data_IF_351445196339
#
_entry.id   IF_351445196339
#
_cell.length_a   1.000
_cell.length_b   1.000
_cell.length_c   1.000
_cell.angle_alpha   90.00
_cell.angle_beta   90.00
_cell.angle_gamma   90.00
#
_symmetry.space_group_name_H-M   'P 1'
#
loop_
_entity.id
_entity.type
_entity.pdbx_description
1 polymer ?
#
# COMPACT_ATOMS: atom_id res chain seq x y z
N UNK A 1 -9.08 -24.35 3.36
CA UNK A 1 -9.65 -24.86 4.51
C UNK A 1 -10.69 -24.30 5.32
N UNK A 2 -11.18 -25.06 5.72
CA UNK A 2 -12.62 -24.67 6.35
C UNK A 2 -12.17 -23.46 7.14
N UNK A 3 -12.75 -21.73 6.95
CA UNK A 3 -13.39 -20.80 7.88
C UNK A 3 -13.55 -21.15 9.17
N UNK A 4 -14.17 -22.36 9.44
CA UNK A 4 -15.28 -22.71 10.35
C UNK A 4 -14.33 -23.47 11.63
N UNK A 5 -12.99 -23.73 11.61
CA UNK A 5 -11.93 -24.87 11.92
C UNK A 5 -10.62 -23.74 12.75
N UNK A 6 -10.81 -22.62 12.12
CA UNK A 6 -9.90 -21.16 12.94
C UNK A 6 -10.05 -21.07 14.37
N UNK A 7 -8.98 -21.82 15.31
CA UNK A 7 -9.26 -21.66 16.26
C UNK A 7 -9.65 -20.14 17.48
N UNK A 8 -9.21 -19.71 16.58
CA UNK A 8 -9.62 -17.97 17.11
C UNK A 8 -10.56 -17.35 17.04
N UNK A 9 -11.38 -17.77 15.55
CA UNK A 9 -12.93 -17.15 15.86
C UNK A 9 -13.60 -17.49 16.34
N UNK A 10 -14.45 -16.90 17.18
CA UNK A 10 -15.72 -17.28 18.06
C UNK A 10 -17.10 -17.35 17.38
N UNK A 11 -18.25 -18.66 17.31
CA UNK A 11 -19.39 -18.58 17.09
C UNK A 11 -20.27 -17.88 17.67
N UNK A 12 -20.03 -16.66 17.94
CA UNK A 12 -21.29 -15.41 18.41
C UNK A 12 -21.70 -14.90 17.12
N UNK A 13 -23.23 -14.33 17.38
CA UNK A 13 -23.96 -13.42 16.57
C UNK A 13 -24.09 -12.26 17.26
N UNK A 14 -23.50 -12.09 18.46
CA UNK A 14 -23.29 -10.80 19.70
C UNK A 14 -22.18 -10.11 19.72
N UNK A 15 -22.25 -8.84 18.94
CA UNK A 15 -20.93 -7.94 18.91
C UNK A 15 -20.95 -7.33 20.39
N UNK A 16 -20.11 -7.56 21.15
CA UNK A 16 -19.60 -6.73 21.88
C UNK A 16 -18.91 -5.22 21.93
N UNK A 17 -18.85 -4.22 22.72
CA UNK A 17 -17.98 -3.36 22.84
C UNK A 17 -16.76 -4.11 22.86
N UNK A 18 -15.52 -3.67 22.48
CA UNK A 18 -14.46 -4.08 22.94
C UNK A 18 -13.87 -5.52 21.94
N UNK A 19 -15.04 -6.50 21.73
CA UNK A 19 -14.53 -7.81 21.55
C UNK A 19 -13.07 -8.33 20.29
N UNK A 20 -13.51 -7.28 19.56
CA UNK A 20 -11.93 -7.72 18.83
C UNK A 20 -10.67 -7.49 19.54
N UNK A 21 -10.53 -6.22 20.24
CA UNK A 21 -9.36 -5.94 20.62
C UNK A 21 -9.33 -7.00 21.59
N UNK A 22 -9.79 -7.36 22.54
CA UNK A 22 -9.35 -8.75 23.52
C UNK A 22 -9.72 -9.79 22.95
N UNK A 23 -10.19 -9.96 21.42
CA UNK A 23 -10.07 -11.23 20.96
C UNK A 23 -8.54 -11.27 20.15
N UNK A 24 -7.71 -10.14 19.25
CA UNK A 24 -6.46 -9.76 18.95
C UNK A 24 -5.39 -9.73 20.10
N UNK A 25 -5.77 -9.43 21.31
CA UNK A 25 -4.93 -9.91 22.64
C UNK A 25 -5.05 -11.41 22.90
N UNK A 26 -5.99 -11.75 23.03
CA UNK A 26 -5.82 -13.62 23.61
C UNK A 26 -5.39 -14.08 22.04
N UNK A 27 -5.57 -14.25 20.87
CA UNK A 27 -5.29 -14.77 19.64
C UNK A 27 -3.29 -14.50 19.59
N UNK A 28 -2.68 -13.23 20.20
CA UNK A 28 -1.91 -13.19 20.04
C UNK A 28 -0.76 -13.59 21.06
N UNK A 29 -1.53 -13.77 22.27
CA UNK A 29 -1.29 -14.41 23.62
C UNK A 29 -0.91 -15.69 23.69
N UNK A 30 -1.95 -16.16 23.39
CA UNK A 30 -1.36 -17.77 22.90
C UNK A 30 -1.05 -18.62 21.95
N UNK A 31 -0.60 -17.06 20.70
CA UNK A 31 0.22 -17.84 19.75
C UNK A 31 1.99 -17.52 20.00
N UNK A 32 2.19 -16.59 21.42
CA UNK A 32 3.41 -16.39 21.75
C UNK A 32 3.62 -18.02 22.67
N UNK A 33 2.34 -18.15 23.45
CA UNK A 33 2.63 -19.22 23.99
C UNK A 33 2.76 -20.65 23.25
N UNK A 34 2.22 -20.96 22.38
CA UNK A 34 1.63 -22.08 21.99
C UNK A 34 3.32 -22.01 20.63
N UNK A 35 3.67 -20.75 19.95
CA UNK A 35 4.77 -21.21 19.27
C UNK A 35 5.80 -20.85 19.39
N UNK A 36 6.99 -21.46 19.71
CA UNK A 36 8.09 -20.80 20.64
C UNK A 36 9.05 -20.40 19.25
N UNK A 37 8.91 -20.46 18.32
CA UNK A 37 9.52 -19.80 16.88
C UNK A 37 9.03 -18.30 17.09
N UNK A 38 7.59 -18.18 16.82
CA UNK A 38 7.48 -17.25 17.02
C UNK A 38 7.93 -16.16 18.04
N UNK A 39 7.49 -16.54 19.72
CA UNK A 39 8.29 -16.27 21.07
C UNK A 39 9.36 -15.67 20.67
N UNK A 40 10.17 -16.25 19.92
CA UNK A 40 11.69 -15.77 19.88
C UNK A 40 11.73 -15.18 18.99
N UNK A 41 11.11 -14.94 18.00
CA UNK A 41 11.33 -13.71 16.60
C UNK A 41 10.57 -12.56 17.64
N UNK A 42 9.82 -12.87 18.18
CA UNK A 42 8.80 -11.75 18.83
C UNK A 42 9.86 -10.98 19.89
N UNK A 43 10.62 -12.09 20.47
CA UNK A 43 11.41 -11.46 22.28
C UNK A 43 12.80 -10.79 21.40
N UNK A 44 13.32 -11.03 20.24
CA UNK A 44 14.20 -10.16 19.80
C UNK A 44 13.79 -9.50 19.05
N UNK A 45 12.80 -8.72 18.95
CA UNK A 45 12.11 -7.88 18.06
C UNK A 45 12.15 -6.50 19.20
N UNK A 46 11.56 -6.93 20.46
CA UNK A 46 11.17 -6.45 21.11
C UNK A 46 12.54 -5.91 22.66
N UNK A 47 12.81 -6.59 22.31
CA UNK A 47 14.56 -6.65 23.50
C UNK A 47 15.25 -5.90 23.23
N UNK A 48 15.81 -5.16 24.36
CA UNK A 48 17.52 -4.95 23.50
C UNK A 48 18.44 -5.71 23.13
N UNK A 49 19.28 -5.48 22.23
CA UNK A 49 20.27 -6.53 21.86
C UNK A 49 20.89 -7.15 23.40
N UNK A 50 21.22 -6.76 24.05
CA UNK A 50 21.94 -7.05 25.51
C UNK A 50 20.85 -7.94 25.57
N UNK A 51 19.80 -7.51 26.50
CA UNK A 51 18.52 -8.19 27.69
C UNK A 51 18.74 -9.35 26.63
N UNK A 52 17.87 -9.65 25.21
CA UNK A 52 18.20 -10.42 24.76
C UNK A 52 19.31 -12.13 24.82
N UNK A 53 20.34 -11.61 24.34
CA UNK A 53 21.59 -12.31 24.56
C UNK A 53 22.06 -12.70 25.70
N UNK A 54 21.34 -11.69 26.95
CA UNK A 54 21.30 -12.59 28.26
C UNK A 54 20.34 -13.38 28.54
N UNK A 55 19.19 -13.43 27.93
CA UNK A 55 18.35 -14.41 27.98
C UNK A 55 18.71 -15.82 27.12
N UNK A 56 19.21 -15.71 26.21
CA UNK A 56 19.67 -16.66 25.63
C UNK A 56 20.90 -17.97 26.18
N UNK A 57 21.44 -16.73 26.99
CA UNK A 57 22.86 -17.29 27.40
C UNK A 57 22.72 -17.62 29.28
N UNK A 58 21.21 -17.46 29.79
CA UNK A 58 21.27 -18.14 30.96
C UNK A 58 20.92 -19.82 31.22
N UNK A 59 21.25 -20.19 32.58
CA UNK A 59 21.34 -21.53 32.55
C UNK A 59 19.85 -21.43 32.59
N UNK A 60 19.74 -22.91 31.75
CA UNK A 60 18.05 -23.15 31.58
C UNK A 60 17.01 -23.50 33.26
N UNK A 61 17.79 -24.03 33.67
CA UNK A 61 17.58 -24.09 35.22
C UNK A 61 17.00 -23.36 35.84
N UNK A 62 17.68 -22.11 35.92
CA UNK A 62 16.89 -20.71 36.51
C UNK A 62 15.88 -20.04 35.36
N UNK A 63 15.52 -19.94 34.19
CA UNK A 63 15.06 -19.42 33.51
C UNK A 63 13.74 -19.30 33.61
N UNK A 64 12.73 -18.41 33.94
CA UNK A 64 11.12 -18.90 34.27
C UNK A 64 10.90 -17.79 32.80
N UNK A 65 9.82 -18.34 32.37
CA UNK A 65 8.82 -17.26 31.44
C UNK A 65 7.35 -17.59 31.49
N UNK A 66 6.70 -16.42 31.87
CA UNK A 66 5.28 -16.77 32.15
C UNK A 66 4.33 -15.90 30.98
N UNK A 67 3.35 -15.87 30.31
CA UNK A 67 2.46 -14.65 29.49
C UNK A 67 0.80 -15.01 30.26
N UNK A 68 0.55 -14.05 30.57
CA UNK A 68 -1.03 -13.65 31.04
C UNK A 68 -1.55 -12.67 30.50
N UNK A 69 -2.82 -12.80 30.61
CA UNK A 69 -3.52 -11.59 29.92
C UNK A 69 -4.66 -10.57 30.82
N UNK A 70 -4.66 -9.36 30.77
CA UNK A 70 -6.04 -8.78 31.61
C UNK A 70 -5.48 -8.76 32.85
N UNK A 71 -4.05 -8.51 33.23
CA UNK A 71 -3.18 -7.63 34.40
C UNK A 71 -3.69 -7.20 35.44
N UNK A 72 -3.34 -6.61 36.18
CA UNK A 72 -3.33 -5.05 37.27
C UNK A 72 -1.93 -4.92 37.08
N UNK A 73 -1.33 -3.66 36.52
CA UNK A 73 -0.06 -3.46 36.45
C UNK A 73 0.34 -2.90 38.14
N UNK A 74 -0.54 -2.79 38.92
CA UNK A 74 -0.11 -2.41 40.08
C UNK A 74 0.32 -3.95 40.73
N UNK A 75 0.12 -5.16 40.50
CA UNK A 75 0.04 -6.40 41.20
C UNK A 75 1.59 -7.01 40.32
N UNK A 76 2.34 -6.07 39.54
CA UNK A 76 3.63 -6.32 38.44
C UNK A 76 4.82 -5.28 39.32
N UNK A 77 5.34 -5.90 40.16
CA UNK A 77 6.11 -5.27 41.28
C UNK A 77 7.63 -5.99 40.87
N UNK A 78 8.86 -5.46 41.41
CA UNK A 78 9.93 -5.92 41.85
C UNK A 78 11.00 -6.09 39.96
N UNK A 79 10.97 -6.07 38.91
CA UNK A 79 11.38 -5.60 37.88
C UNK A 79 12.93 -4.98 37.85
N UNK A 80 13.88 -5.03 37.33
CA UNK A 80 15.09 -4.58 36.71
C UNK A 80 14.60 -3.51 35.54
N UNK A 81 13.76 -4.39 34.66
CA UNK A 81 13.31 -4.07 33.17
C UNK A 81 12.07 -4.17 33.20
N UNK A 82 11.46 -3.20 32.49
CA UNK A 82 9.80 -3.17 32.10
C UNK A 82 10.11 -2.53 30.38
N UNK A 83 9.50 -3.45 29.28
CA UNK A 83 9.38 -2.96 27.88
C UNK A 83 7.92 -2.88 27.92
N UNK A 84 7.69 -1.37 28.10
CA UNK A 84 6.04 -1.18 27.33
C UNK A 84 5.85 -1.02 25.76
N UNK A 85 4.84 -1.96 25.27
CA UNK A 85 4.63 -2.51 24.26
C UNK A 85 3.55 -1.95 23.43
N UNK A 86 3.37 -0.90 22.40
CA UNK A 86 2.42 -0.55 21.49
C UNK A 86 2.15 -1.74 20.68
N UNK A 87 0.87 -1.90 20.61
CA UNK A 87 0.51 -2.83 19.19
C UNK A 87 -0.74 -2.08 18.81
N UNK A 88 -0.34 -0.91 18.33
CA UNK A 88 -1.62 -0.27 17.40
C UNK A 88 -1.31 -0.80 16.07
N UNK A 89 -2.45 0.31 15.00
CA UNK A 89 -2.34 0.64 13.51
C UNK A 89 -1.12 1.80 13.03
N UNK A 90 -1.13 2.47 14.27
CA UNK A 90 -0.02 3.64 14.07
C UNK A 90 1.10 3.65 14.42
N UNK A 91 2.21 3.71 13.69
CA UNK A 91 3.74 4.00 14.96
C UNK A 91 3.38 4.67 16.36
N UNK A 92 4.03 4.06 16.98
CA UNK A 92 4.37 4.68 18.30
C UNK A 92 5.49 5.74 17.53
N UNK A 93 5.65 6.85 18.73
CA UNK A 93 6.50 7.37 18.66
C UNK A 93 7.53 7.29 20.11
N UNK A 94 8.19 6.61 20.03
CA UNK A 94 8.37 6.28 21.31
C UNK A 94 9.42 7.61 22.14
N UNK A 95 9.72 8.58 21.70
CA UNK A 95 10.90 9.45 21.99
C UNK A 95 9.47 10.34 22.67
N UNK A 96 8.22 10.31 22.10
CA UNK A 96 6.86 11.08 22.89
C UNK A 96 6.66 10.59 24.07
N UNK A 97 7.11 9.31 24.27
CA UNK A 97 6.81 8.46 25.78
C UNK A 97 7.36 9.33 26.60
N UNK A 98 8.48 9.33 26.79
CA UNK A 98 9.53 10.16 27.49
C UNK A 98 9.69 11.67 27.93
N UNK A 99 8.05 11.92 26.65
CA UNK A 99 8.11 13.59 27.10
C UNK A 99 7.12 13.72 27.98
N UNK A 100 6.47 12.91 28.53
CA UNK A 100 4.82 12.97 28.97
C UNK A 100 5.45 13.50 30.47
N UNK A 101 4.93 13.93 31.24
CA UNK A 101 4.93 15.28 32.30
C UNK A 101 4.34 14.76 33.74
N UNK A 102 2.88 14.38 33.51
CA UNK A 102 1.75 13.60 34.32
C UNK A 102 1.43 12.46 33.79
N UNK A 103 1.10 11.49 34.88
CA UNK A 103 0.98 9.67 34.89
C UNK A 103 -0.15 9.90 35.76
N UNK A 104 -1.02 9.20 35.80
CA UNK A 104 -2.30 8.73 36.69
C UNK A 104 -1.67 7.33 37.00
N UNK A 105 -1.51 7.03 38.48
CA UNK A 105 -1.35 5.83 39.52
C UNK A 105 -2.86 5.28 39.44
N UNK A 106 -3.11 5.04 38.83
CA UNK A 106 -4.29 4.16 38.63
C UNK A 106 -4.60 2.41 38.98
N UNK A 107 -5.49 2.01 38.86
CA UNK A 107 -6.06 0.49 38.25
C UNK A 107 -5.82 0.59 37.06
N UNK A 108 -4.56 0.46 36.35
CA UNK A 108 -4.62 -0.15 35.07
C UNK A 108 -4.43 -1.36 34.47
N UNK A 109 -5.15 -1.63 33.54
CA UNK A 109 -5.37 -3.32 33.24
C UNK A 109 -4.10 -3.12 31.87
N UNK A 110 -2.94 -4.19 31.72
CA UNK A 110 -2.95 -3.91 30.91
C UNK A 110 -3.43 -5.37 30.28
N UNK A 111 -3.19 -5.17 28.24
CA UNK A 111 -3.72 -6.72 27.88
C UNK A 111 -3.25 -7.91 28.08
N UNK A 112 -2.02 -7.75 27.74
CA UNK A 112 -0.40 -8.82 27.56
C UNK A 112 0.21 -8.65 28.80
N UNK A 113 0.76 -9.50 29.23
CA UNK A 113 2.05 -9.42 29.67
C UNK A 113 3.45 -10.70 29.63
N UNK A 114 4.10 -10.34 29.44
CA UNK A 114 5.63 -11.57 29.36
C UNK A 114 6.50 -11.34 30.59
N UNK A 115 6.56 -12.09 31.87
CA UNK A 115 7.07 -12.16 32.48
C UNK A 115 8.12 -12.78 32.64
N UNK A 116 9.41 -12.91 32.76
CA UNK A 116 10.69 -13.15 32.64
C UNK A 116 11.41 -13.42 34.08
N UNK A 117 11.64 -14.44 34.72
CA UNK A 117 12.63 -14.75 35.89
C UNK A 117 11.76 -14.31 36.75
N UNK A 118 10.48 -14.12 36.65
CA UNK A 118 9.29 -13.83 37.90
C UNK A 118 9.50 -14.17 39.18
N UNK A 119 9.80 -15.19 39.71
CA UNK A 119 9.92 -15.93 39.96
C UNK A 119 11.41 -15.99 41.47
N UNK A 120 11.26 -15.42 42.35
CA UNK A 120 12.09 -15.46 44.02
C UNK A 120 13.15 -15.50 44.00
N UNK A 121 13.54 -16.90 43.35
CA UNK A 121 14.59 -17.75 43.42
C UNK A 121 15.60 -17.60 42.70
N UNK A 122 15.73 -16.85 41.91
CA UNK A 122 16.95 -16.45 41.35
C UNK A 122 17.68 -14.91 40.79
N UNK A 123 18.77 -15.63 40.66
CA UNK A 123 19.71 -14.14 40.84
C UNK A 123 19.80 -13.33 39.23
N UNK A 124 18.75 -13.92 38.48
CA UNK A 124 18.85 -13.55 37.14
C UNK A 124 18.16 -12.16 37.18
N UNK A 125 17.65 -11.34 36.18
CA UNK A 125 17.55 -9.60 35.30
C UNK A 125 15.72 -10.51 35.38
N UNK A 126 15.24 -9.90 36.08
CA UNK A 126 14.08 -10.08 36.22
C UNK A 126 13.30 -8.87 35.21
N UNK A 127 12.54 -9.35 33.61
CA UNK A 127 11.91 -8.30 32.97
C UNK A 127 10.46 -8.55 32.76
N UNK A 128 9.88 -7.94 32.47
CA UNK A 128 8.36 -7.53 32.29
C UNK A 128 8.36 -6.53 30.94
N UNK A 129 7.30 -7.67 30.14
CA UNK A 129 7.16 -7.01 29.43
C UNK A 129 5.35 -6.56 28.87
N UNK A 130 4.99 -5.27 28.95
CA UNK A 130 3.42 -4.80 28.82
C UNK A 130 3.30 -4.56 27.90
N UNK A 131 2.19 -5.13 27.42
CA UNK A 131 1.31 -4.59 25.93
C UNK A 131 -0.02 -3.70 25.73
N UNK A 132 0.11 -2.83 25.29
CA UNK A 132 -1.21 -2.01 25.17
C UNK A 132 -1.99 -2.67 23.73
N UNK A 133 -2.70 -2.73 23.12
CA UNK A 133 -3.43 -3.74 22.23
C UNK A 133 -3.98 -2.71 21.58
N UNK A 134 -4.38 -1.70 20.63
CA UNK A 134 -5.60 -1.13 19.98
C UNK A 134 -5.81 -1.93 18.41
N UNK A 135 -7.19 -1.71 18.23
CA UNK A 135 -7.43 -2.34 16.55
C UNK A 135 -7.41 -1.28 15.30
N UNK A 136 -7.11 -0.15 16.28
CA UNK A 136 -6.96 1.40 15.32
C UNK A 136 -6.19 1.98 15.97
N UNK A 137 -6.48 3.66 15.14
CA UNK A 137 -5.52 5.05 15.60
C UNK A 137 -5.49 5.43 17.04
N UNK A 138 -6.59 4.66 17.27
CA UNK A 138 -6.37 5.26 19.11
C UNK A 138 -4.68 5.63 19.74
N UNK A 139 -4.61 6.81 20.35
CA UNK A 139 -3.80 6.75 21.03
C UNK A 139 -3.29 5.94 22.35
N UNK A 140 -2.41 5.15 22.07
CA UNK A 140 -2.26 3.97 23.17
C UNK A 140 -0.74 4.65 24.37
N UNK A 141 -0.34 5.73 23.75
CA UNK A 141 0.76 6.68 24.74
C UNK A 141 1.05 6.61 26.17
N UNK A 142 -0.55 7.44 26.63
CA UNK A 142 -0.82 7.97 27.41
C UNK A 142 -1.58 6.72 28.87
N UNK A 143 -1.96 5.35 27.78
CA UNK A 143 -2.55 4.80 28.29
C UNK A 143 -1.15 3.70 29.12
N UNK A 144 -0.99 3.40 28.04
CA UNK A 144 0.49 2.33 28.33
C UNK A 144 1.67 3.43 29.24
N UNK A 145 1.60 4.89 29.49
CA UNK A 145 3.03 5.41 30.35
C UNK A 145 1.98 5.02 31.91
N UNK A 146 0.92 5.18 31.92
CA UNK A 146 0.13 5.12 33.37
C UNK A 146 0.50 3.81 33.49
N UNK A 147 0.23 2.97 32.81
CA UNK A 147 0.80 1.63 33.12
C UNK A 147 2.05 1.12 33.63
N UNK A 148 3.13 1.57 32.77
CA UNK A 148 4.41 1.54 32.84
C UNK A 148 4.56 2.14 34.48
N UNK A 149 4.64 3.64 34.82
CA UNK A 149 4.37 3.95 35.57
C UNK A 149 3.93 3.31 37.42
N UNK A 150 2.97 2.81 36.98
CA UNK A 150 1.94 2.46 38.21
C UNK A 150 2.79 0.72 38.52
N UNK A 151 3.64 0.02 37.67
CA UNK A 151 4.34 -1.08 38.17
C UNK A 151 5.85 -0.42 39.34
N UNK A 152 6.10 0.82 38.36
CA UNK A 152 7.77 1.72 39.53
C UNK A 152 7.19 2.14 40.16
N UNK A 153 6.02 2.76 40.86
CA UNK A 153 5.45 3.50 41.98
C UNK A 153 4.79 2.20 43.02
N UNK A 154 6.12 2.34 44.37
CA UNK A 154 5.72 1.50 45.23
C UNK A 154 4.09 2.33 45.91
N UNK A 155 3.83 1.10 46.30
CA UNK A 155 1.92 1.63 46.74
C UNK A 155 2.16 2.83 48.15
N UNK A 156 3.42 3.58 48.28
CA UNK A 156 3.57 4.84 48.71
C UNK A 156 2.91 5.94 48.59
N UNK A 157 2.06 6.54 48.67
CA UNK A 157 1.79 7.97 48.87
C UNK A 157 2.74 9.07 48.78
N UNK A 158 3.78 8.58 48.56
CA UNK A 158 4.94 9.81 48.26
C UNK A 158 5.86 9.75 47.42
N UNK A 159 5.24 8.52 46.78
CA UNK A 159 5.86 8.77 44.51
C UNK A 159 6.46 9.42 44.08
N UNK A 160 7.52 10.32 43.98
CA UNK A 160 7.75 11.69 43.31
C UNK A 160 8.23 11.00 42.13
N UNK A 161 7.12 11.17 41.13
CA UNK A 161 7.63 11.08 39.75
C UNK A 161 8.53 12.34 39.34
N UNK A 162 8.39 13.24 39.78
CA UNK A 162 9.69 14.33 38.71
C UNK A 162 11.30 13.91 39.13
N UNK A 163 11.22 13.06 40.83
CA UNK A 163 12.71 12.75 41.46
C UNK A 163 13.00 11.08 40.84
N UNK A 164 12.07 10.26 40.30
CA UNK A 164 12.19 8.95 39.41
C UNK A 164 12.58 9.53 37.86
N UNK A 165 12.17 10.52 37.39
CA UNK A 165 12.14 10.50 36.02
C UNK A 165 13.66 11.16 34.99
N UNK A 166 14.50 11.04 36.14
CA UNK A 166 15.97 11.20 36.10
C UNK A 166 16.52 9.90 34.70
N UNK A 167 17.90 9.89 34.72
CA UNK A 167 18.31 8.38 33.91
C UNK A 167 17.84 7.38 34.36
N UNK A 168 17.39 7.35 35.81
CA UNK A 168 16.60 5.66 36.09
C UNK A 168 15.12 5.46 35.56
N UNK A 169 14.67 6.44 34.95
CA UNK A 169 13.24 5.70 34.50
C UNK A 169 13.55 5.39 32.99
N UNK A 170 14.64 6.39 32.32
CA UNK A 170 15.00 5.89 30.96
C UNK A 170 15.75 4.41 30.91
N UNK A 171 16.40 3.99 32.27
CA UNK A 171 17.23 2.77 32.14
C UNK A 171 16.46 1.42 32.31
N UNK A 172 14.99 1.82 33.41
CA UNK A 172 14.59 0.73 33.86
C UNK A 172 12.80 0.72 32.67
N UNK A 173 12.52 1.70 31.93
CA UNK A 173 11.40 1.54 31.41
C UNK A 173 11.71 1.94 30.09
N UNK A 174 11.87 0.64 29.00
CA UNK A 174 11.98 0.95 27.59
C UNK A 174 10.39 1.01 26.99
N UNK A 175 10.34 2.36 25.75
CA UNK A 175 9.05 2.03 24.98
C UNK A 175 9.22 1.11 23.62
N UNK A 176 8.74 0.77 23.29
CA UNK A 176 8.63 0.08 22.00
C UNK A 176 7.14 -0.17 21.63
N UNK A 177 7.47 0.24 19.80
CA UNK A 177 6.64 0.22 18.58
C UNK A 177 6.72 -0.83 18.41
N UNK A 178 5.35 -2.03 18.93
CA UNK A 178 5.28 -3.36 17.84
C UNK A 178 3.97 -3.39 17.35
N UNK A 179 3.85 -2.51 16.53
CA UNK A 179 2.33 -2.51 15.72
C UNK A 179 2.06 -4.00 14.85
N UNK A 180 1.00 -4.19 14.58
CA UNK A 180 0.32 -5.16 13.56
C UNK A 180 1.57 -5.44 12.10
N UNK A 181 1.75 -4.39 11.97
CA UNK A 181 2.57 -4.76 10.59
C UNK A 181 3.85 -5.94 10.93
N UNK A 182 4.57 -5.31 12.04
CA UNK A 182 5.74 -5.97 12.61
C UNK A 182 5.51 -7.37 12.98
N UNK A 183 4.29 -7.20 14.09
CA UNK A 183 3.68 -8.48 14.65
C UNK A 183 3.85 -9.51 13.19
N UNK A 184 2.77 -8.98 12.20
CA UNK A 184 2.48 -10.09 10.97
C UNK A 184 3.79 -9.95 10.38
N UNK A 185 4.87 -9.10 10.08
CA UNK A 185 6.10 -9.64 9.60
C UNK A 185 6.70 -10.84 10.07
N UNK A 186 6.57 -10.83 11.54
CA UNK A 186 7.27 -11.81 12.08
C UNK A 186 6.83 -13.07 12.10
N UNK A 187 4.75 -13.16 12.10
CA UNK A 187 4.68 -14.00 12.11
C UNK A 187 4.75 -15.32 11.07
N UNK A 188 4.54 -13.97 9.79
CA UNK A 188 4.65 -14.81 8.43
C UNK A 188 6.10 -15.37 8.24
N UNK A 189 7.09 -14.48 8.64
CA UNK A 189 8.40 -15.13 8.42
C UNK A 189 8.92 -16.53 9.13
N UNK A 190 8.15 -16.51 10.42
CA UNK A 190 8.32 -17.80 11.17
C UNK A 190 7.22 -18.96 10.26
N UNK A 191 6.18 -18.42 9.94
CA UNK A 191 5.61 -19.40 9.42
C UNK A 191 5.65 -19.58 8.08
N UNK A 192 6.56 -19.48 7.26
CA UNK A 192 6.79 -19.41 5.84
C UNK A 192 8.05 -20.48 6.55
N UNK A 193 9.23 -19.86 6.94
CA UNK A 193 10.16 -21.01 7.95
C UNK A 193 9.37 -21.92 8.54
N UNK A 194 8.63 -22.31 9.24
CA UNK A 194 7.80 -23.61 9.32
C UNK A 194 7.44 -24.40 8.33
N UNK A 195 6.96 -24.16 7.45
CA UNK A 195 6.38 -24.59 5.97
C UNK A 195 7.75 -25.03 5.39
N UNK A 196 8.89 -24.39 5.49
CA UNK A 196 9.96 -25.11 4.58
C UNK A 196 10.86 -26.12 5.36
N UNK A 197 10.54 -26.20 6.76
CA UNK A 197 11.08 -27.51 7.43
C UNK A 197 10.32 -28.39 8.03
N UNK A 198 9.12 -28.28 7.22
CA UNK A 198 7.98 -29.55 7.69
C UNK A 198 7.65 -29.13 9.64
N UNK A 199 7.67 -27.96 10.16
CA UNK A 199 7.37 -28.31 11.23
C UNK A 199 6.33 -26.71 11.87
N UNK A 200 5.22 -26.73 10.58
CA UNK A 200 4.35 -25.29 10.53
C UNK A 200 3.41 -25.70 11.80
N UNK A 201 2.71 -25.35 12.41
CA UNK A 201 2.08 -24.98 13.43
C UNK A 201 0.55 -25.25 13.10
N UNK A 202 -0.33 -25.42 13.41
CA UNK A 202 -1.86 -25.33 13.15
C UNK A 202 -2.50 -23.55 13.59
N UNK A 203 -2.00 -23.65 15.04
CA UNK A 203 -2.01 -22.28 16.02
C UNK A 203 -1.23 -21.21 15.25
N UNK A 204 -0.21 -20.87 14.82
CA UNK A 204 0.57 -19.75 13.89
C UNK A 204 -0.52 -19.78 12.30
N UNK A 205 -0.57 -20.46 11.63
CA UNK A 205 -1.69 -20.41 10.65
C UNK A 205 -3.24 -20.01 10.81
N UNK A 206 -3.81 -19.98 11.58
CA UNK A 206 -4.90 -19.95 12.62
C UNK A 206 -4.97 -18.62 12.70
N UNK A 207 -3.82 -18.13 13.36
CA UNK A 207 -3.26 -16.71 14.02
C UNK A 207 -3.73 -15.52 12.84
N UNK A 208 -2.35 -16.37 11.73
CA UNK A 208 -2.17 -15.31 10.85
C UNK A 208 -3.69 -15.12 9.92
N UNK A 209 -4.36 -16.17 9.67
CA UNK A 209 -5.64 -16.37 9.10
C UNK A 209 -6.79 -15.57 9.77
N UNK A 210 -6.59 -15.34 10.74
CA UNK A 210 -7.65 -14.60 11.67
C UNK A 210 -7.06 -12.92 11.68
N UNK A 211 -5.88 -12.87 11.76
CA UNK A 211 -5.64 -11.08 11.71
C UNK A 211 -5.94 -10.66 10.31
N UNK A 212 -5.20 -11.60 9.72
CA UNK A 212 -5.90 -11.34 7.78
C UNK A 212 -6.87 -10.67 7.42
N UNK A 213 -7.80 -11.93 8.10
CA UNK A 213 -9.80 -11.56 7.94
C UNK A 213 -10.25 -10.32 8.69
N UNK A 214 -9.76 -9.40 9.73
CA UNK A 214 -10.04 -8.45 10.28
C UNK A 214 -9.44 -7.08 9.62
N UNK A 215 -7.93 -7.19 9.29
CA UNK A 215 -7.58 -5.86 8.46
C UNK A 215 -5.92 -6.51 7.38
N UNK A 216 -6.33 -7.02 6.37
CA UNK A 216 -5.65 -7.35 5.42
C UNK A 216 -4.21 -6.48 5.12
N UNK A 217 -4.39 -5.18 5.47
CA UNK A 217 -3.37 -3.85 5.51
C UNK A 217 -2.20 -4.37 6.51
N UNK A 218 -2.89 -5.34 7.82
CA UNK A 218 -1.33 -5.70 8.78
C UNK A 218 -0.35 -6.70 7.76
N UNK A 219 -1.09 -7.68 6.92
CA UNK A 219 -0.20 -8.65 6.59
C UNK A 219 1.38 -8.01 5.96
N UNK A 220 2.26 -8.11 6.08
CA UNK A 220 3.61 -8.54 4.93
C UNK A 220 3.08 -8.21 3.85
N UNK A 221 3.66 -6.73 2.49
CA UNK A 221 3.73 -6.78 1.41
C UNK A 221 5.18 -7.06 1.25
N UNK A 222 4.98 -8.45 0.45
CA UNK A 222 6.31 -8.82 -0.08
C UNK A 222 7.24 -7.77 -1.26
N UNK A 223 8.40 -7.60 -1.01
CA UNK A 223 8.92 -6.26 -2.41
C UNK A 223 8.68 -7.61 -3.48
N UNK A 224 8.64 -6.73 -4.76
CA UNK A 224 8.87 -7.67 -6.05
C UNK A 224 9.12 -8.36 -6.51
N UNK A 225 10.79 -8.24 -5.61
CA UNK A 225 11.74 -9.26 -6.31
C UNK A 225 11.63 -11.00 -5.93
N UNK A 226 10.75 -11.32 -4.95
CA UNK A 226 10.45 -12.36 -4.34
C UNK A 226 9.40 -12.26 -4.54
N UNK A 227 8.30 -11.62 -5.58
CA UNK A 227 7.05 -11.68 -5.15
C UNK A 227 6.72 -12.62 -6.58
N UNK A 228 5.94 -13.88 -7.05
CA UNK A 228 5.86 -14.47 -8.23
C UNK A 228 4.98 -13.35 -9.12
N UNK A 229 5.54 -13.43 -10.36
CA UNK A 229 4.52 -12.80 -11.73
C UNK A 229 3.19 -13.25 -11.72
N UNK A 230 2.53 -14.55 -10.88
CA UNK A 230 1.03 -14.61 -11.35
C UNK A 230 0.47 -14.05 -9.99
N UNK A 231 1.15 -13.74 -8.86
CA UNK A 231 0.57 -12.75 -7.61
C UNK A 231 -0.24 -11.20 -8.17
N UNK A 232 -0.95 -11.27 -9.52
CA UNK A 232 -1.10 -10.13 -9.72
C UNK A 232 -1.91 -9.15 -8.45
N UNK A 233 -2.52 -9.69 -7.90
CA UNK A 233 -3.05 -8.39 -6.70
C UNK A 233 -2.14 -8.16 -5.71
N UNK A 234 -1.26 -8.66 -5.57
CA UNK A 234 -0.20 -8.72 -4.17
C UNK A 234 0.81 -7.79 -4.80
N UNK A 235 1.17 -7.62 -6.55
CA UNK A 235 2.16 -7.00 -7.19
C UNK A 235 1.35 -5.04 -7.61
N UNK A 236 -0.02 -5.43 -7.68
CA UNK A 236 -0.86 -4.44 -7.56
C UNK A 236 -0.86 -3.24 -6.25
N UNK A 237 -1.29 -4.24 -5.49
CA UNK A 237 -1.41 -4.03 -3.79
C UNK A 237 -0.07 -3.04 -3.75
N UNK A 238 1.44 -3.72 -3.78
CA UNK A 238 2.42 -3.10 -3.61
C UNK A 238 2.57 -2.15 -4.37
N UNK A 239 2.64 -2.03 -5.68
CA UNK A 239 2.50 -0.19 -6.37
C UNK A 239 1.55 0.39 -5.80
N UNK A 240 0.62 0.23 -5.23
CA UNK A 240 -0.40 1.12 -4.83
C UNK A 240 0.15 1.41 -3.63
N UNK A 241 0.77 0.36 -2.75
CA UNK A 241 1.00 1.22 -1.20
C UNK A 241 2.32 2.36 -1.94
N UNK A 242 3.30 1.84 -2.75
CA UNK A 242 4.20 2.53 -3.42
C UNK A 242 3.76 4.32 -3.97
N UNK A 243 2.62 3.97 -4.62
CA UNK A 243 2.07 5.34 -4.56
C UNK A 243 1.34 5.81 -3.61
N UNK A 244 0.79 5.77 -2.79
CA UNK A 244 0.57 6.34 -1.43
C UNK A 244 1.73 6.84 -0.49
N UNK A 245 2.51 5.91 -0.52
CA UNK A 245 3.55 6.14 0.61
C UNK A 245 4.84 7.41 -0.42
N UNK A 246 5.01 7.53 -1.59
CA UNK A 246 5.51 8.69 -2.38
C UNK A 246 5.18 9.70 -3.41
N UNK A 247 3.85 9.97 -3.40
CA UNK A 247 3.48 10.89 -3.48
C UNK A 247 2.01 11.94 -2.43
N UNK A 248 2.14 13.02 -2.64
CA UNK A 248 0.95 13.63 -1.62
C UNK A 248 -0.17 13.48 -2.25
N UNK A 249 -1.43 12.88 -1.49
CA UNK A 249 -2.91 12.42 -1.41
C UNK A 249 -3.50 13.06 -2.78
N UNK A 250 -3.41 14.78 -2.70
CA UNK A 250 -3.69 15.53 -3.76
C UNK A 250 -3.09 15.17 -5.42
N UNK A 251 -1.96 14.95 -5.38
CA UNK A 251 -1.37 14.10 -6.86
C UNK A 251 -1.93 12.69 -7.29
N UNK A 252 -2.21 12.12 -6.54
CA UNK A 252 -2.69 10.63 -6.62
C UNK A 252 -4.13 10.76 -7.05
N UNK A 253 -4.78 9.53 -8.02
CA UNK A 253 -5.92 9.56 -9.00
C UNK A 253 -6.77 8.72 -8.02
N UNK A 254 -7.81 9.81 -7.89
CA UNK A 254 -8.74 9.49 -6.53
C UNK A 254 -9.99 8.34 -6.80
N UNK A 255 -9.88 8.02 -8.42
CA UNK A 255 -10.69 6.78 -8.67
C UNK A 255 -10.64 5.62 -8.43
N UNK A 256 -11.98 4.67 -7.77
CA UNK A 256 -11.14 3.20 -7.52
C UNK A 256 -11.23 2.51 -8.95
N UNK A 257 -10.19 1.88 -8.66
CA UNK A 257 -10.15 1.03 -10.01
C UNK A 257 -9.06 1.62 -11.00
N UNK A 258 -8.51 2.83 -10.14
CA UNK A 258 -7.41 3.23 -11.71
C UNK A 258 -6.48 3.26 -11.09
N UNK A 259 -5.32 2.82 -11.32
CA UNK A 259 -4.31 3.12 -10.43
C UNK A 259 -3.17 4.18 -11.31
N UNK A 260 -2.73 5.09 -10.28
CA UNK A 260 -2.14 6.22 -10.90
C UNK A 260 -1.75 7.61 -10.30
N UNK A 261 -0.99 8.60 -10.77
CA UNK A 261 -0.75 9.39 -10.45
C UNK A 261 -1.59 10.90 -11.80
N UNK A 262 -1.59 12.34 -11.43
CA UNK A 262 -1.97 12.68 -11.84
C UNK A 262 -0.53 13.71 -12.57
N UNK A 263 -0.68 14.44 -13.57
CA UNK A 263 0.15 15.18 -14.69
C UNK A 263 0.25 16.32 -14.22
N UNK A 264 0.50 17.22 -13.53
CA UNK A 264 -0.29 18.69 -12.69
C UNK A 264 1.10 19.70 -13.62
N UNK A 265 2.48 19.45 -14.28
CA UNK A 265 2.78 20.23 -15.21
C UNK A 265 2.73 20.59 -16.63
N UNK A 266 1.70 19.90 -16.73
CA UNK A 266 1.18 19.95 -18.68
C UNK A 266 -0.44 20.12 -18.85
N UNK A 267 -0.59 20.92 -19.97
CA UNK A 267 -1.48 20.76 -20.53
C UNK A 267 -2.20 20.31 -21.44
N UNK A 268 -1.61 18.93 -22.28
CA UNK A 268 -1.71 18.23 -23.07
C UNK A 268 -2.33 16.80 -22.50
N UNK A 269 -2.17 16.59 -21.28
CA UNK A 269 -2.51 15.37 -20.38
C UNK A 269 -2.78 15.58 -18.90
N UNK A 270 -3.70 14.93 -18.46
CA UNK A 270 -4.20 14.88 -16.64
C UNK A 270 -3.71 13.70 -15.88
N UNK A 271 -3.16 12.56 -16.38
CA UNK A 271 -3.36 11.28 -15.85
C UNK A 271 -2.05 10.62 -16.42
N UNK A 272 -0.96 9.79 -15.81
CA UNK A 272 -0.55 8.89 -16.07
C UNK A 272 -0.82 7.32 -15.06
N UNK A 273 -1.12 6.55 -16.02
CA UNK A 273 -2.13 5.46 -15.81
C UNK A 273 -1.08 4.56 -15.50
N UNK A 274 -1.07 3.46 -14.37
CA UNK A 274 -0.42 2.19 -14.57
C UNK A 274 -1.58 1.12 -14.53
N UNK A 275 -1.42 0.36 -15.79
CA UNK A 275 -2.06 -1.18 -16.20
C UNK A 275 -1.14 -2.32 -15.97
N UNK A 276 -1.71 -3.31 -15.08
CA UNK A 276 -1.69 -4.76 -15.07
C UNK A 276 -1.16 -5.37 -16.52
N UNK A 277 -0.14 -5.70 -16.63
CA UNK A 277 -0.10 -6.34 -17.92
C UNK A 277 1.11 -7.75 -17.49
N UNK A 278 0.74 -8.33 -16.86
CA UNK A 278 1.35 -9.72 -16.02
C UNK A 278 1.26 -11.17 -16.24
N UNK A 279 -0.40 -10.69 -17.46
CA UNK A 279 -0.70 -12.06 -17.83
C UNK A 279 0.17 -12.48 -18.92
N UNK A 280 0.74 -11.39 -19.84
CA UNK A 280 1.13 -11.90 -20.91
C UNK A 280 2.70 -12.68 -21.15
N UNK A 281 3.02 -13.13 -22.35
CA UNK A 281 4.24 -13.91 -22.31
C UNK A 281 5.55 -13.74 -21.62
N UNK A 282 5.44 -12.08 -21.98
CA UNK A 282 6.37 -11.23 -20.56
C UNK A 282 5.10 -10.80 -19.56
N UNK A 283 5.50 -11.13 -18.82
CA UNK A 283 5.24 -10.20 -17.85
C UNK A 283 5.49 -8.89 -17.09
N UNK A 284 4.79 -8.26 -17.21
CA UNK A 284 5.09 -6.46 -17.41
C UNK A 284 4.12 -5.35 -16.94
N UNK A 285 4.19 -4.23 -16.55
CA UNK A 285 3.32 -2.88 -16.24
C UNK A 285 3.88 -1.94 -16.99
N UNK A 286 2.55 -1.28 -17.23
CA UNK A 286 2.42 -0.66 -18.52
C UNK A 286 2.09 0.53 -17.90
N UNK A 287 3.01 1.53 -18.27
CA UNK A 287 3.15 3.10 -17.72
C UNK A 287 2.58 4.23 -18.96
N UNK A 288 1.10 4.61 -19.14
CA UNK A 288 0.61 5.33 -19.91
C UNK A 288 0.04 6.68 -19.87
N UNK A 289 -0.01 7.33 -20.63
CA UNK A 289 -0.26 8.88 -20.83
C UNK A 289 -1.87 9.28 -21.91
N UNK A 290 -2.70 9.46 -22.00
CA UNK A 290 -3.64 10.15 -22.95
C UNK A 290 -3.36 11.68 -23.39
N UNK A 291 -2.33 12.11 -24.25
CA UNK A 291 -2.34 13.48 -24.74
C UNK A 291 -3.46 13.67 -25.41
N UNK A 292 -3.94 14.95 -25.27
CA UNK A 292 -5.20 15.56 -26.48
C UNK A 292 -6.96 14.82 -25.74
N UNK A 293 -7.01 14.23 -24.88
CA UNK A 293 -8.28 13.13 -24.47
C UNK A 293 -9.09 13.89 -24.06
N UNK A 294 -9.17 15.63 -24.18
CA UNK A 294 -10.25 16.37 -24.76
C UNK A 294 -9.38 17.82 -25.95
N UNK A 295 -10.74 18.25 -26.21
CA UNK A 295 -10.27 19.32 -27.36
C UNK A 295 -9.40 20.30 -26.70
N UNK A 296 -9.41 20.84 -25.46
CA UNK A 296 -8.67 21.52 -24.68
C UNK A 296 -7.30 21.29 -24.41
N UNK A 297 -6.95 20.00 -24.40
CA UNK A 297 -5.52 19.37 -23.83
C UNK A 297 -5.02 19.32 -25.84
N UNK A 298 -6.06 19.04 -26.70
CA UNK A 298 -5.34 18.75 -28.49
C UNK A 298 -5.11 20.07 -28.53
N UNK A 299 -5.76 21.23 -28.12
CA UNK A 299 -5.43 22.84 -28.51
C UNK A 299 -4.25 22.93 -27.60
N UNK A 300 -3.25 22.63 -26.67
CA UNK A 300 -1.94 22.79 -26.10
C UNK A 300 -0.87 22.06 -27.01
N UNK A 301 -1.94 20.82 -27.70
CA UNK A 301 -0.77 20.28 -28.35
C UNK A 301 -0.14 20.79 -30.12
N UNK A 302 -1.49 20.93 -31.00
CA UNK A 302 -1.64 21.44 -31.94
C UNK A 302 -1.78 23.51 -32.02
N UNK A 303 -1.37 24.14 -30.66
CA UNK A 303 -0.89 25.19 -31.11
C UNK A 303 0.20 25.34 -31.64
N UNK A 304 0.99 24.74 -31.02
CA UNK A 304 2.82 25.21 -31.92
C UNK A 304 3.12 24.69 -32.89
N UNK A 305 2.51 23.60 -33.28
CA UNK A 305 3.17 22.67 -34.13
C UNK A 305 2.13 22.53 -35.51
N UNK A 306 2.25 21.97 -36.43
CA UNK A 306 0.80 21.68 -37.14
C UNK A 306 0.70 20.07 -37.52
N UNK A 307 2.37 19.01 -37.42
CA UNK A 307 2.51 17.63 -37.24
C UNK A 307 3.12 17.78 -35.63
N UNK A 308 2.17 17.26 -34.94
CA UNK A 308 2.96 16.90 -33.52
C UNK A 308 3.77 15.57 -33.16
N UNK A 309 5.37 16.00 -32.85
CA UNK A 309 6.34 14.87 -32.68
C UNK A 309 6.54 14.44 -31.49
N UNK A 310 6.06 12.93 -31.61
CA UNK A 310 6.33 12.44 -29.93
C UNK A 310 7.94 11.32 -30.45
N UNK A 311 8.66 11.54 -28.92
CA UNK A 311 9.16 10.68 -28.98
C UNK A 311 9.24 9.24 -28.86
N UNK A 312 9.90 8.52 -29.74
CA UNK A 312 10.24 7.05 -29.97
C UNK A 312 10.53 6.34 -28.81
N UNK A 313 11.25 7.12 -27.94
CA UNK A 313 11.76 6.43 -26.66
C UNK A 313 11.83 7.19 -25.47
N UNK A 314 11.51 6.89 -24.08
CA UNK A 314 12.01 7.36 -22.94
C UNK A 314 12.93 6.92 -22.68
N UNK A 315 13.67 7.42 -21.79
CA UNK A 315 15.00 7.36 -20.88
C UNK A 315 15.00 7.10 -19.55
N UNK A 316 15.00 6.04 -19.20
CA UNK A 316 14.17 5.80 -17.56
C UNK A 316 15.73 4.90 -16.70
N UNK A 317 16.14 6.09 -16.17
CA UNK A 317 17.44 5.68 -15.16
C UNK A 317 18.17 4.90 -16.22
N UNK A 318 18.69 5.19 -16.83
CA UNK A 318 19.77 4.95 -18.31
C UNK A 318 19.22 3.78 -18.90
N UNK A 319 18.02 3.11 -18.98
CA UNK A 319 17.39 2.34 -19.80
C UNK A 319 16.50 3.04 -20.56
N UNK A 320 16.51 2.92 -21.90
CA UNK A 320 16.10 2.94 -23.13
C UNK A 320 14.79 2.19 -23.16
N UNK A 321 13.31 2.71 -23.04
CA UNK A 321 11.77 2.37 -23.32
C UNK A 321 11.51 2.75 -24.81
N UNK A 322 10.96 1.69 -25.16
CA UNK A 322 10.07 2.44 -26.40
C UNK A 322 9.05 2.88 -25.96
N UNK A 323 8.22 3.83 -26.91
CA UNK A 323 7.10 4.11 -26.84
C UNK A 323 6.18 3.23 -27.76
N UNK A 324 5.29 2.74 -27.75
CA UNK A 324 3.77 1.80 -28.21
C UNK A 324 3.20 3.72 -28.01
N UNK A 325 3.05 4.13 -29.48
CA UNK A 325 2.16 5.38 -29.73
C UNK A 325 1.01 4.75 -30.86
N UNK A 326 -0.11 5.30 -30.01
CA UNK A 326 -1.34 4.80 -31.18
C UNK A 326 -1.99 6.60 -31.20
N UNK A 327 -2.55 7.05 -32.46
CA UNK A 327 -3.49 8.11 -32.83
C UNK A 327 -4.55 7.71 -32.43
N UNK A 328 -5.29 8.12 -30.91
CA UNK A 328 -6.76 8.04 -30.36
C UNK A 328 -7.90 9.08 -30.83
N UNK A 329 -8.24 8.96 -31.18
CA UNK A 329 -9.97 9.86 -31.50
C UNK A 329 -11.09 9.24 -30.86
N UNK A 330 -11.32 10.37 -29.86
CA UNK A 330 -11.89 9.60 -28.57
C UNK A 330 -14.01 10.55 -28.54
N UNK A 331 -14.61 10.09 -28.44
CA UNK A 331 -16.02 10.58 -28.39
C UNK A 331 -16.58 10.72 -27.02
N UNK A 332 -17.06 11.64 -26.65
CA UNK A 332 -17.96 12.10 -25.53
C UNK A 332 -18.85 12.69 -25.86
N UNK A 333 -20.13 12.78 -24.73
CA UNK A 333 -21.08 13.57 -24.24
C UNK A 333 -21.34 13.57 -23.01
N UNK A 334 -21.55 15.03 -22.91
CA UNK A 334 -22.00 15.71 -21.02
C UNK A 334 -20.62 15.52 -20.30
N UNK A 335 -19.41 15.33 -21.14
CA UNK A 335 -17.92 14.84 -20.39
C UNK A 335 -18.25 13.62 -20.11
N UNK A 336 -18.80 12.86 -20.66
CA UNK A 336 -18.51 11.18 -20.31
C UNK A 336 -18.39 10.49 -21.83
N UNK A 337 -17.00 9.70 -21.14
CA UNK A 337 -17.03 9.02 -22.53
C UNK A 337 -17.99 7.76 -23.18
N UNK A 338 -17.90 7.58 -24.13
CA UNK A 338 -18.61 6.73 -24.85
C UNK A 338 -18.48 5.86 -25.96
N UNK A 339 -16.85 6.30 -26.37
CA UNK A 339 -16.76 5.46 -27.87
C UNK A 339 -15.07 6.13 -28.11
N UNK A 340 -14.00 5.54 -28.35
CA UNK A 340 -13.06 5.82 -29.59
C UNK A 340 -12.62 5.01 -30.60
N UNK A 341 -11.72 5.64 -31.44
CA UNK A 341 -11.30 4.69 -32.77
C UNK A 341 -9.75 4.91 -32.14
N UNK A 342 -8.83 3.81 -31.98
CA UNK A 342 -7.34 3.50 -31.70
C UNK A 342 -6.93 3.00 -32.94
N UNK A 343 -5.50 3.65 -33.57
CA UNK A 343 -5.00 3.32 -34.47
C UNK A 343 -3.69 3.74 -34.93
N UNK A 344 -3.10 3.23 -35.85
CA UNK A 344 -2.04 3.39 -36.17
C UNK A 344 -1.56 3.92 -37.72
N UNK A 345 -0.19 4.78 -38.11
CA UNK A 345 -0.47 5.02 -39.81
C UNK A 345 -0.41 4.10 -40.53
N UNK A 346 -0.18 2.79 -40.24
CA UNK A 346 -0.43 1.55 -41.44
C UNK A 346 -1.74 1.83 -41.47
N UNK A 347 -2.82 2.27 -40.55
CA UNK A 347 -3.79 1.97 -41.09
C UNK A 347 -4.93 2.71 -41.55
N UNK A 348 -4.25 3.94 -42.11
CA UNK A 348 -4.59 5.07 -42.73
C UNK A 348 -3.53 5.02 -44.20
N UNK A 349 -4.49 5.54 -45.39
CA UNK A 349 -3.53 5.81 -46.87
C UNK A 349 -2.47 5.91 -46.69
N UNK A 350 -1.42 5.78 -47.69
CA UNK A 350 -0.13 5.61 -47.90
C UNK A 350 0.07 7.65 -47.65
N UNK A 351 0.88 8.24 -47.51
CA UNK A 351 0.83 9.78 -47.06
C UNK A 351 0.13 10.38 -46.55
N UNK A 352 -1.41 9.97 -45.90
CA UNK A 352 -2.14 10.35 -45.53
C UNK A 352 -1.51 11.00 -43.76
N UNK A 353 -1.91 12.17 -43.49
CA UNK A 353 -1.67 12.72 -42.06
C UNK A 353 -3.18 12.82 -41.35
N UNK A 354 -3.74 12.59 -40.51
CA UNK A 354 -5.27 13.01 -40.17
C UNK A 354 -5.04 13.67 -39.17
N UNK A 355 -3.81 13.39 -38.22
CA UNK A 355 -3.62 14.48 -36.83
C UNK A 355 -2.19 15.99 -37.54
N UNK A 356 -3.27 16.18 -38.27
CA UNK A 356 -2.45 18.16 -38.22
C UNK A 356 -3.66 18.80 -37.40
N UNK A 357 -2.91 20.42 -37.41
CA UNK A 357 -3.33 21.50 -37.09
C UNK A 357 -4.59 21.65 -37.48
N UNK A 358 -4.83 21.88 -38.89
CA UNK A 358 -5.94 21.83 -39.98
C UNK A 358 -7.36 21.05 -39.54
N UNK A 359 -6.87 19.79 -39.63
CA UNK A 359 -7.92 18.70 -39.10
C UNK A 359 -8.31 18.76 -37.82
N UNK A 360 -7.42 19.16 -37.02
CA UNK A 360 -8.08 19.20 -35.32
C UNK A 360 -9.07 20.46 -35.16
N UNK A 361 -8.42 21.47 -35.58
CA UNK A 361 -9.14 22.79 -35.69
C UNK A 361 -10.91 22.37 -36.65
N UNK A 362 -10.84 21.85 -37.62
CA UNK A 362 -12.12 20.81 -38.35
C UNK A 362 -12.40 20.68 -37.16
N UNK A 363 -12.20 19.43 -36.99
CA UNK A 363 -12.86 18.53 -36.53
C UNK A 363 -12.99 17.65 -35.08
N UNK A 364 -12.64 18.55 -34.63
CA UNK A 364 -12.20 18.48 -33.02
C UNK A 364 -13.36 19.16 -32.18
N UNK A 365 -14.12 18.73 -31.08
CA UNK A 365 -15.32 19.57 -30.54
C UNK A 365 -16.34 19.10 -30.71
N UNK A 366 -17.78 20.20 -30.29
CA UNK A 366 -19.08 19.59 -30.77
C UNK A 366 -19.46 19.56 -31.77
N UNK A 367 -20.36 18.69 -31.97
CA UNK A 367 -20.71 17.99 -33.12
C UNK A 367 -22.30 17.94 -32.67
N UNK A 368 -22.97 18.25 -33.97
CA UNK A 368 -24.37 18.06 -33.64
C UNK A 368 -24.94 17.36 -35.03
N UNK A 369 -26.28 16.88 -34.76
CA UNK A 369 -27.09 15.97 -35.57
C UNK A 369 -27.23 16.67 -36.95
N UNK A 370 -27.79 17.87 -36.42
CA UNK A 370 -28.61 19.20 -36.91
C UNK A 370 -27.69 19.54 -38.29
N UNK A 371 -26.52 19.81 -37.84
CA UNK A 371 -25.81 20.79 -38.92
C UNK A 371 -24.46 19.77 -39.73
N UNK A 372 -25.04 18.81 -40.13
CA UNK A 372 -24.56 17.84 -40.89
C UNK A 372 -23.06 17.21 -40.48
N UNK A 373 -22.51 17.87 -39.42
CA UNK A 373 -21.11 17.59 -38.53
C UNK A 373 -20.80 16.32 -38.85
N UNK A 374 -22.03 15.47 -38.64
CA UNK A 374 -22.07 13.66 -38.19
C UNK A 374 -21.33 13.16 -39.37
N UNK A 375 -21.71 13.40 -40.68
CA UNK A 375 -21.67 13.32 -42.10
C UNK A 375 -20.41 13.77 -42.67
N UNK A 376 -19.90 14.48 -41.80
CA UNK A 376 -18.34 15.42 -42.58
C UNK A 376 -17.86 14.69 -41.95
N UNK A 377 -17.80 13.88 -40.27
CA UNK A 377 -17.01 13.15 -40.17
C UNK A 377 -16.89 11.47 -40.30
N UNK A 378 -18.13 11.19 -40.83
CA UNK A 378 -18.01 9.95 -41.68
C UNK A 378 -17.19 9.87 -43.32
N UNK A 379 -17.67 11.30 -43.52
CA UNK A 379 -16.90 11.22 -45.20
C UNK A 379 -15.50 11.73 -44.64
N UNK A 380 -14.91 12.14 -43.72
CA UNK A 380 -13.45 12.59 -43.22
C UNK A 380 -12.80 11.27 -43.29
N UNK A 381 -13.48 10.25 -42.14
CA UNK A 381 -12.98 8.87 -41.61
C UNK A 381 -12.80 8.21 -43.25
N UNK A 382 -13.52 7.92 -43.86
CA UNK A 382 -13.72 7.06 -45.40
C UNK A 382 -13.14 7.37 -46.22
N UNK A 383 -12.64 8.57 -46.28
CA UNK A 383 -11.42 9.25 -47.35
C UNK A 383 -10.15 8.96 -46.88
N UNK A 384 -10.07 8.51 -45.74
CA UNK A 384 -8.49 8.61 -44.74
C UNK A 384 -8.17 7.18 -44.19
N UNK A 385 -8.88 6.17 -43.91
CA UNK A 385 -8.63 4.98 -43.54
C UNK A 385 -8.70 3.96 -44.66
N UNK A 386 -7.86 3.17 -44.90
CA UNK A 386 -7.89 2.00 -45.79
C UNK A 386 -9.31 1.28 -45.51
N UNK A 387 -9.71 0.29 -47.01
CA UNK A 387 -10.54 -0.55 -46.55
C UNK A 387 -10.76 -1.84 -45.28
N UNK A 388 -9.43 -2.42 -45.35
CA UNK A 388 -9.25 -3.37 -43.97
C UNK A 388 -9.08 -2.40 -42.62
N UNK A 389 -9.29 -1.58 -42.86
CA UNK A 389 -9.53 -0.96 -41.26
C UNK A 389 -10.96 -0.58 -41.03
N UNK A 390 -11.76 -0.94 -41.04
CA UNK A 390 -13.30 -0.98 -40.52
C UNK A 390 -13.78 -0.26 -39.06
N UNK A 391 -13.49 1.28 -39.47
CA UNK A 391 -13.39 2.36 -38.10
C UNK A 391 -15.10 2.45 -37.91
N UNK A 392 -15.87 1.95 -38.21
CA UNK A 392 -17.01 2.46 -37.82
C UNK A 392 -17.63 0.75 -36.96
N UNK A 393 -16.60 -0.08 -37.24
CA UNK A 393 -16.86 -1.10 -36.38
C UNK A 393 -16.21 -0.70 -35.29
N UNK A 394 -14.72 -0.25 -35.21
CA UNK A 394 -13.52 -0.03 -34.47
C UNK A 394 -14.60 0.80 -33.10
N UNK A 395 -15.01 1.87 -33.18
CA UNK A 395 -16.14 2.56 -32.61
C UNK A 395 -17.37 2.02 -32.32
N UNK A 396 -18.01 0.91 -32.72
CA UNK A 396 -19.49 1.05 -32.97
C UNK A 396 -20.09 2.38 -33.22
N UNK A 397 -20.15 2.44 -34.18
CA UNK A 397 -20.55 4.03 -34.93
C UNK A 397 -22.12 4.11 -35.31
N UNK A 398 -22.29 2.81 -35.38
CA UNK A 398 -23.98 2.37 -35.95
C UNK A 398 -24.47 2.60 -34.39
N UNK A 399 -24.29 1.63 -33.47
CA UNK A 399 -25.16 1.66 -32.63
C UNK A 399 -24.67 2.82 -31.18
N UNK A 400 -23.50 3.38 -31.17
CA UNK A 400 -23.10 4.19 -29.78
C UNK A 400 -23.62 5.81 -30.95
N UNK A 401 -23.56 6.26 -31.67
CA UNK A 401 -23.56 7.90 -32.94
C UNK A 401 -25.38 7.39 -32.86
N UNK A 402 -25.06 7.07 -34.11
CA UNK A 402 -26.25 7.17 -35.35
C UNK A 402 -27.76 6.68 -34.91
N UNK A 403 -27.94 5.46 -34.33
CA UNK A 403 -29.06 4.52 -33.06
C UNK A 403 -29.32 5.20 -32.02
N UNK A 404 -28.10 5.82 -31.52
CA UNK A 404 -28.23 6.36 -30.21
C UNK A 404 -29.25 7.67 -30.11
N UNK A 405 -29.68 7.92 -28.84
CA UNK A 405 -30.62 9.14 -28.34
C UNK A 405 -29.71 10.51 -28.36
N UNK A 406 -28.54 10.21 -28.97
CA UNK A 406 -27.98 11.56 -28.53
C UNK A 406 -27.63 12.65 -29.73
N UNK A 407 -28.36 13.80 -29.70
CA UNK A 407 -28.52 14.84 -30.45
C UNK A 407 -26.84 15.95 -30.60
N UNK A 408 -25.85 15.77 -29.99
CA UNK A 408 -24.75 15.99 -30.45
C UNK A 408 -23.31 15.07 -29.11
N UNK A 409 -22.35 15.18 -29.48
CA UNK A 409 -20.97 14.86 -28.64
C UNK A 409 -19.96 15.91 -28.91
N UNK A 410 -18.73 15.41 -28.37
CA UNK A 410 -17.57 15.88 -28.74
C UNK A 410 -16.66 15.68 -29.27
N UNK A 411 -16.08 15.50 -29.72
CA UNK A 411 -14.66 14.94 -30.55
C UNK A 411 -13.18 15.43 -30.46
N UNK A 412 -11.91 14.37 -29.92
CA UNK A 412 -10.80 14.99 -29.22
C UNK A 412 -10.10 14.53 -30.11
N UNK A 413 -8.83 14.65 -30.70
CA UNK A 413 -7.89 13.71 -30.77
C UNK A 413 -6.90 13.84 -30.18
N UNK A 414 -6.29 12.58 -29.61
CA UNK A 414 -5.42 12.46 -29.03
C UNK A 414 -4.50 11.60 -29.35
N UNK A 415 -3.69 10.95 -28.53
CA UNK A 415 -2.64 10.17 -28.61
C UNK A 415 -2.54 9.03 -27.43
N UNK A 416 -2.74 7.46 -27.43
CA UNK A 416 -2.25 6.87 -26.48
C UNK A 416 -0.70 6.65 -26.36
N UNK A 417 -0.04 7.30 -25.54
CA UNK A 417 1.30 6.82 -25.36
C UNK A 417 1.72 6.01 -24.48
N UNK A 418 1.95 4.93 -24.39
CA UNK A 418 2.42 3.68 -23.13
C UNK A 418 3.63 3.41 -23.59
N UNK A 419 4.40 3.13 -22.33
CA UNK A 419 5.99 2.44 -22.23
C UNK A 419 5.71 0.90 -21.85
N UNK A 420 6.07 0.14 -21.68
CA UNK A 420 5.99 -1.38 -20.84
C UNK A 420 7.63 -1.38 -20.45
N UNK A 421 6.86 -1.55 -18.84
CA UNK A 421 8.14 -2.15 -18.58
C UNK A 421 8.26 -3.59 -17.97
N UNK A 422 9.24 -4.31 -18.45
CA UNK A 422 9.06 -5.83 -17.64
C UNK A 422 9.25 -5.86 -16.56
N UNK A 423 8.60 -7.08 -15.88
CA UNK A 423 8.34 -7.11 -14.92
C UNK A 423 9.64 -7.37 -13.67
N UNK A 424 10.84 -8.16 -14.36
CA UNK A 424 12.07 -8.55 -14.21
C UNK A 424 12.50 -7.33 -13.77
N UNK A 425 12.82 -6.17 -14.07
CA UNK A 425 13.20 -4.82 -14.07
C UNK A 425 12.49 -4.30 -12.67
N UNK A 426 10.94 -4.36 -12.80
CA UNK A 426 11.00 -4.23 -11.16
C UNK A 426 11.56 -4.58 -10.20
N UNK A 427 11.50 -6.05 -10.24
CA UNK A 427 12.04 -7.27 -9.17
C UNK A 427 13.17 -6.75 -8.77
N UNK A 428 14.31 -5.95 -9.60
CA UNK A 428 15.78 -5.57 -9.50
C UNK A 428 15.77 -4.27 -8.58
N UNK A 429 14.44 -3.41 -8.87
CA UNK A 429 14.28 -2.38 -7.98
C UNK A 429 13.64 -2.01 -6.91
N UNK A 430 12.72 -3.04 -6.74
CA UNK A 430 11.91 -3.52 -5.57
C UNK A 430 12.45 -4.77 -4.94
N UNK A 431 13.42 -4.57 -3.83
CA UNK A 431 14.35 -5.80 -3.22
C UNK A 431 13.71 -5.70 -1.57
N UNK A 432 13.73 -4.58 -1.46
CA UNK A 432 13.47 -4.41 0.44
C UNK A 432 11.41 -4.31 0.84
N UNK A 433 11.19 -5.52 1.46
CA UNK A 433 9.98 -5.45 1.75
C UNK A 433 9.39 -4.38 2.35
N UNK A 434 10.66 -3.39 3.06
CA UNK A 434 10.31 -2.24 4.08
C UNK A 434 10.55 -0.97 3.36
N UNK A 435 10.87 -0.97 2.36
CA UNK A 435 11.28 0.11 1.31
C UNK A 435 10.67 0.35 0.00
N UNK A 436 9.96 1.44 0.06
CA UNK A 436 8.90 1.82 -0.91
C UNK A 436 9.14 2.89 -1.74
N UNK A 437 10.62 3.28 -1.44
CA UNK A 437 10.99 4.77 -2.23
C UNK A 437 11.79 4.50 -3.88
N UNK A 438 12.40 3.31 -4.30
CA UNK A 438 13.09 2.79 -4.89
C UNK A 438 12.02 2.85 -6.21
N UNK A 439 10.67 1.85 -5.55
CA UNK A 439 10.02 1.73 -6.62
C UNK A 439 8.69 3.13 -6.63
N UNK A 440 8.91 4.09 -6.02
CA UNK A 440 8.03 5.15 -6.13
C UNK A 440 8.86 6.08 -6.97
N UNK A 441 10.40 6.35 -6.64
CA UNK A 441 11.69 6.96 -7.50
C UNK A 441 11.24 6.06 -8.81
N UNK A 442 10.81 5.28 -9.34
CA UNK A 442 10.49 5.07 -10.75
C UNK A 442 9.32 5.41 -11.40
N UNK A 443 8.28 5.45 -10.76
CA UNK A 443 7.18 6.32 -11.03
C UNK A 443 7.14 7.78 -11.30
N UNK A 444 8.14 8.21 -10.52
CA UNK A 444 8.20 9.63 -10.77
C UNK A 444 9.20 9.86 -12.00
N UNK A 445 10.47 8.82 -11.79
CA UNK A 445 11.31 9.27 -13.62
C UNK A 445 10.50 8.86 -14.67
N UNK A 446 9.09 8.01 -14.65
CA UNK A 446 8.65 7.85 -15.69
C UNK A 446 7.56 8.81 -16.22
N UNK A 447 7.20 9.85 -14.81
CA UNK A 447 6.02 11.13 -15.37
C UNK A 447 7.41 11.90 -16.09
N UNK A 448 8.11 12.41 -15.33
CA UNK A 448 8.83 13.19 -15.54
C UNK A 448 9.57 12.91 -17.04
N UNK A 449 9.87 11.89 -17.70
CA UNK A 449 10.40 11.11 -18.86
C UNK A 449 8.89 11.79 -19.68
N UNK A 450 7.66 11.38 -18.93
CA UNK A 450 6.21 12.05 -20.01
C UNK A 450 6.53 13.36 -20.17
N UNK A 451 6.62 14.03 -19.28
CA UNK A 451 6.39 15.69 -19.30
C UNK A 451 7.14 15.60 -20.74
N UNK A 452 8.14 15.63 -21.13
CA UNK A 452 8.63 15.62 -22.34
C UNK A 452 8.65 14.75 -23.59
N UNK A 453 7.24 14.27 -23.52
CA UNK A 453 7.02 12.80 -24.98
C UNK A 453 7.13 13.82 -25.92
N UNK A 454 6.67 15.22 -25.94
CA UNK A 454 6.77 15.82 -27.28
C UNK A 454 8.23 16.67 -27.37
N UNK A 455 8.37 16.29 -28.63
CA UNK A 455 9.45 17.03 -29.37
C UNK A 455 9.53 18.41 -29.74
#
# INVERSE_FOLDING_TARGET
>A
MSKFLNVFRYYTNKVREFQLENDLSKALAITLMENSMFLYGSLKEILDKNDFEKLLNQDLASTSLDISIQRDTRELKNYDKIYAVSVSEEILNTVDFYKLNLGVINKEITDIVIQINALEETNNQRIAIIFEVKRNRQGVLQQLFDQALSMVSNDSIDFNFQNFRDEEFSKMIIAKDWNWKKIMSTAWSVYNFQKFTDSDTKILSDFIEFVRSHNPLWMPQFCLNITSADSHSKIMERIEDCITASFPPEEILPYKGRLGIKMNMINWCNELIIYNNLKNSIPSIQFAVYPGNTKSQGNSIFKTTDIPKLKQHLIIRSTKYNVAHRFHIKFSAFSSYFSSIDFIQRDLFEGIDIYTKVNFNKFSGRKTRNDNNWKEIEDFFDLNFRPDFDWRSKCNWQEKMINSRRTRFDVSFGYSCIITIPYSILQTIDVDTNNLLNLGGLVEDVRQEFYHIFN
#
